data_IF_961846126927
#
_entry.id   IF_961846126927
#
_cell.length_a   1.000
_cell.length_b   1.000
_cell.length_c   1.000
_cell.angle_alpha   90.00
_cell.angle_beta   90.00
_cell.angle_gamma   90.00
#
_symmetry.space_group_name_H-M   'P 1'
#
loop_
_entity.id
_entity.type
_entity.pdbx_description
1 polymer ?
#
# COMPACT_ATOMS: atom_id res chain seq x y z
N UNK A 1 -0.10 -4.09 -15.90
CA UNK A 1 -1.02 -3.16 -14.50
C UNK A 1 -0.39 -2.95 -13.40
N UNK A 2 -0.68 -1.79 -13.10
CA UNK A 2 0.09 -0.99 -11.78
C UNK A 2 -0.91 0.06 -11.55
N UNK A 3 -0.60 0.40 -9.67
CA UNK A 3 -0.98 1.55 -9.56
C UNK A 3 -1.11 2.99 -10.25
N UNK A 4 -2.27 3.57 -10.73
CA UNK A 4 -2.06 4.50 -12.05
C UNK A 4 -2.18 5.93 -10.92
N UNK A 5 -1.94 6.79 -11.31
CA UNK A 5 -1.87 8.13 -11.21
C UNK A 5 -2.01 9.64 -12.35
N UNK A 6 -2.57 10.06 -11.75
CA UNK A 6 -2.92 11.71 -12.38
C UNK A 6 -2.39 12.44 -11.61
N UNK A 7 -2.45 13.49 -12.23
CA UNK A 7 -1.44 14.85 -11.20
C UNK A 7 -2.18 16.58 -11.60
N UNK A 8 -2.43 16.86 -10.63
CA UNK A 8 -3.01 18.19 -10.77
C UNK A 8 -1.78 19.26 -10.21
N UNK A 9 -1.49 20.20 -10.84
CA UNK A 9 -1.07 21.68 -10.39
C UNK A 9 -1.70 22.82 -9.88
N UNK A 10 -3.29 22.69 -10.32
CA UNK A 10 -3.91 24.03 -9.93
C UNK A 10 -5.28 23.60 -8.86
N UNK A 11 -4.89 22.98 -8.25
CA UNK A 11 -5.92 22.49 -6.92
C UNK A 11 -7.03 21.46 -7.61
N UNK A 12 -6.62 20.66 -8.28
CA UNK A 12 -7.44 19.78 -8.84
C UNK A 12 -8.86 19.96 -10.13
N UNK A 13 -8.59 21.51 -11.14
CA UNK A 13 -8.92 21.59 -11.48
C UNK A 13 -8.94 21.21 -13.03
N UNK A 14 -7.84 21.22 -13.46
CA UNK A 14 -6.82 20.08 -14.44
C UNK A 14 -6.41 19.17 -13.44
N UNK A 15 -6.07 18.02 -14.95
CA UNK A 15 -5.33 16.67 -14.54
C UNK A 15 -4.39 16.65 -15.66
N UNK A 16 -3.25 15.85 -15.46
CA UNK A 16 -2.54 15.00 -16.49
C UNK A 16 -3.38 13.82 -16.63
N UNK A 17 -2.63 13.27 -18.34
CA UNK A 17 -3.31 12.17 -18.36
C UNK A 17 -3.14 11.32 -17.79
N UNK A 18 -3.72 10.08 -17.45
CA UNK A 18 -3.29 8.65 -16.49
C UNK A 18 -2.16 7.59 -17.11
N UNK A 19 -1.22 7.82 -16.09
CA UNK A 19 0.24 7.13 -15.98
C UNK A 19 -0.06 5.94 -15.30
N UNK A 20 1.12 4.81 -15.69
CA UNK A 20 0.94 4.07 -14.67
C UNK A 20 2.21 4.53 -14.13
N UNK A 21 2.15 3.99 -12.58
CA UNK A 21 3.47 4.49 -11.41
C UNK A 21 4.19 3.17 -11.56
N UNK A 22 5.34 2.91 -10.66
CA UNK A 22 6.20 1.87 -10.71
C UNK A 22 5.58 0.81 -9.54
N UNK A 23 4.44 1.16 -9.32
CA UNK A 23 3.89 0.07 -8.04
C UNK A 23 2.84 -1.11 -8.63
N UNK A 24 3.35 -2.58 -9.13
CA UNK A 24 2.25 -3.47 -9.61
C UNK A 24 1.34 -3.68 -8.56
N UNK A 25 0.05 -3.62 -9.21
CA UNK A 25 -1.23 -4.13 -8.73
C UNK A 25 -1.99 -4.75 -9.36
N UNK A 26 -2.74 -5.56 -8.96
CA UNK A 26 -3.60 -6.63 -9.59
C UNK A 26 -5.27 -5.88 -10.06
N UNK A 27 -5.41 -4.75 -9.68
CA UNK A 27 -6.50 -4.03 -9.83
C UNK A 27 -7.60 -4.38 -8.68
N UNK A 28 -6.26 -4.22 -7.43
CA UNK A 28 -6.97 -4.32 -5.91
C UNK A 28 -7.16 -2.97 -5.47
N UNK A 29 -8.37 -2.16 -4.43
CA UNK A 29 -8.34 -1.03 -4.10
C UNK A 29 -7.19 -0.62 -2.89
N UNK A 30 -7.04 0.39 -3.41
CA UNK A 30 -5.51 1.35 -2.49
C UNK A 30 -5.76 2.70 -2.01
N UNK A 31 -5.55 2.92 -0.56
CA UNK A 31 -5.09 3.98 -0.02
C UNK A 31 -3.95 4.72 0.13
N UNK A 32 -3.92 6.33 0.28
CA UNK A 32 -3.17 6.86 0.34
C UNK A 32 -3.53 7.96 0.93
N UNK A 33 -1.99 8.57 1.68
CA UNK A 33 -1.76 9.74 2.99
C UNK A 33 -0.73 10.79 2.67
N UNK A 34 -0.70 11.81 2.29
CA UNK A 34 0.62 12.98 2.77
C UNK A 34 0.60 13.21 4.01
N UNK A 35 2.11 12.31 4.40
CA UNK A 35 2.25 12.63 6.24
C UNK A 35 2.87 13.82 6.16
N UNK A 36 2.45 14.06 7.99
CA UNK A 36 3.06 15.65 8.09
C UNK A 36 4.57 15.93 8.10
N UNK A 37 5.25 15.35 7.86
CA UNK A 37 6.53 15.47 7.36
C UNK A 37 6.97 15.38 5.51
N UNK A 38 6.23 15.50 5.27
CA UNK A 38 6.10 15.77 3.43
C UNK A 38 5.96 14.39 2.44
N UNK A 39 6.08 13.13 3.06
CA UNK A 39 6.16 12.11 2.70
C UNK A 39 4.90 11.59 2.15
N UNK A 40 4.90 10.79 0.92
CA UNK A 40 3.64 10.13 0.39
C UNK A 40 3.64 8.69 1.07
N UNK A 41 2.34 7.81 1.89
CA UNK A 41 1.88 6.68 2.31
C UNK A 41 1.26 5.66 1.56
N UNK A 42 1.43 4.92 0.95
CA UNK A 42 0.54 4.06 0.11
C UNK A 42 0.07 3.05 0.91
N UNK A 43 -0.91 2.20 0.97
CA UNK A 43 -1.47 0.87 1.60
C UNK A 43 -2.05 0.13 0.22
N UNK A 44 -1.74 -1.02 -0.38
CA UNK A 44 -2.32 -1.36 -1.63
C UNK A 44 -1.64 -2.76 -1.67
N UNK A 45 -2.22 -3.85 -2.53
CA UNK A 45 -1.76 -5.20 -2.79
C UNK A 45 -0.21 -4.77 -3.22
N UNK A 46 0.88 -5.70 -3.46
CA UNK A 46 1.80 -5.68 -3.96
C UNK A 46 2.46 -7.18 -4.97
N UNK A 47 1.02 -6.77 -6.19
CA UNK A 47 1.04 -8.40 -6.80
C UNK A 47 0.99 -7.86 -8.09
N UNK A 48 2.04 -8.63 -8.88
CA UNK A 48 1.92 -8.08 -10.12
C UNK A 48 1.05 -9.19 -10.60
N UNK A 49 0.23 -8.73 -11.94
CA UNK A 49 -1.35 -9.06 -12.57
C UNK A 49 -0.72 -10.53 -13.18
N UNK A 50 -1.22 -11.76 -12.91
CA UNK A 50 -1.59 -13.24 -13.41
C UNK A 50 -2.21 -12.72 -14.77
N UNK A 51 -1.54 -13.04 -15.82
CA UNK A 51 -1.72 -12.62 -17.30
C UNK A 51 -3.11 -13.97 -17.58
N UNK A 52 -2.73 -15.09 -16.72
CA UNK A 52 -3.94 -16.15 -17.09
C UNK A 52 -4.87 -15.91 -16.68
N UNK A 53 -5.21 -15.19 -15.90
CA UNK A 53 -6.48 -14.74 -15.21
C UNK A 53 -7.40 -13.68 -15.52
N UNK A 54 -8.76 -13.87 -15.59
CA UNK A 54 -9.73 -12.55 -16.24
C UNK A 54 -9.49 -11.10 -15.44
N UNK A 55 -9.21 -10.57 -16.13
CA UNK A 55 -8.99 -9.00 -15.96
C UNK A 55 -9.92 -8.54 -13.35
N UNK A 56 -9.01 -8.37 -13.18
CA UNK A 56 -9.54 -8.12 -11.44
C UNK A 56 -9.81 -9.07 -10.70
N UNK A 57 -9.10 -10.41 -11.11
CA UNK A 57 -9.02 -11.52 -10.91
C UNK A 57 -7.27 -11.85 -10.08
N UNK A 58 -7.42 -12.92 -9.34
CA UNK A 58 -6.45 -12.88 -8.22
C UNK A 58 -6.10 -12.63 -6.76
N UNK A 59 -5.20 -13.17 -6.27
CA UNK A 59 -5.18 -13.15 -4.93
C UNK A 59 -4.82 -11.74 -4.52
N UNK A 60 -5.39 -11.59 -3.39
CA UNK A 60 -5.26 -9.92 -2.51
C UNK A 60 -4.51 -10.22 -1.33
N UNK A 61 -3.23 -10.70 -1.59
CA UNK A 61 -2.06 -10.60 -0.92
C UNK A 61 -1.08 -11.00 -1.67
N UNK A 62 0.35 -10.77 -0.95
CA UNK A 62 0.07 -9.33 -0.13
C UNK A 62 -0.24 -7.97 0.14
N UNK A 63 -0.78 -7.46 1.33
CA UNK A 63 -0.71 -6.44 1.68
C UNK A 63 0.62 -5.61 2.47
N UNK A 64 0.55 -4.51 1.61
CA UNK A 64 1.97 -3.61 1.81
C UNK A 64 1.56 -1.88 2.17
N UNK A 65 2.59 -1.73 2.72
CA UNK A 65 2.81 -0.40 2.65
C UNK A 65 4.56 -0.06 2.42
N UNK A 66 3.99 0.99 1.47
CA UNK A 66 5.35 1.56 0.70
C UNK A 66 4.93 3.19 1.25
N UNK A 67 6.38 3.90 0.98
CA UNK A 67 6.36 5.54 1.14
C UNK A 67 7.09 6.02 0.26
N UNK A 68 6.87 6.93 -0.06
CA UNK A 68 7.79 8.34 -1.14
C UNK A 68 7.67 9.73 -0.72
N UNK A 69 8.73 10.25 -0.97
CA UNK A 69 9.48 11.76 -1.14
C UNK A 69 8.79 12.48 -2.41
N UNK A 70 8.72 11.53 -3.16
CA UNK A 70 8.55 12.62 -4.31
C UNK A 70 7.39 11.99 -5.43
N UNK A 71 6.47 11.04 -4.57
CA UNK A 71 5.30 10.52 -5.52
C UNK A 71 6.22 9.54 -6.35
N UNK A 72 7.07 9.42 -6.91
CA UNK A 72 7.49 8.50 -8.23
C UNK A 72 8.52 7.33 -7.69
N UNK A 73 9.81 7.80 -7.03
CA UNK A 73 10.12 6.89 -6.16
C UNK A 73 9.39 6.10 -4.99
N UNK A 74 9.10 5.23 -5.18
CA UNK A 74 8.40 4.09 -3.52
C UNK A 74 9.68 3.37 -3.15
N UNK A 75 9.25 3.47 -1.90
CA UNK A 75 10.46 2.23 -0.81
C UNK A 75 9.52 1.42 -0.13
N UNK A 76 9.93 0.05 -0.10
CA UNK A 76 9.04 -0.51 0.69
C UNK A 76 9.54 -0.23 2.13
N UNK A 77 8.30 -0.52 2.85
CA UNK A 77 8.50 0.04 4.05
C UNK A 77 7.95 -1.46 5.33
N UNK A 78 6.92 -2.03 5.27
CA UNK A 78 6.25 -2.83 5.88
C UNK A 78 4.96 -3.84 4.76
N UNK A 79 5.18 -5.04 5.95
CA UNK A 79 4.12 -6.25 5.21
C UNK A 79 3.52 -6.37 6.28
N UNK A 80 1.44 -5.88 6.18
CA UNK A 80 1.19 -5.98 6.91
C UNK A 80 0.23 -7.65 7.06
N UNK A 81 0.41 -8.28 5.81
CA UNK A 81 -0.53 -9.25 5.47
C UNK A 81 0.01 -10.52 4.20
N UNK A 82 0.66 -11.38 4.29
CA UNK A 82 1.28 -12.11 3.84
C UNK A 82 0.79 -13.73 3.74
N UNK A 83 0.11 -13.69 4.61
CA UNK A 83 -0.81 -15.70 4.26
C UNK A 83 -1.18 -15.67 3.02
N UNK A 84 -0.95 -16.84 2.45
CA UNK A 84 -1.63 -17.03 1.07
C UNK A 84 -2.83 -17.40 0.76
N UNK A 85 -3.97 -17.43 2.05
CA UNK A 85 -5.53 -17.14 2.30
C UNK A 85 -5.76 -16.34 1.92
N UNK A 86 -5.89 -15.99 0.93
CA UNK A 86 -6.54 -14.61 0.53
C UNK A 86 -8.06 -13.82 1.26
N UNK A 87 -8.23 -13.04 2.01
CA UNK A 87 -8.20 -11.52 0.98
C UNK A 87 -7.61 -10.99 2.14
N UNK A 88 -6.87 -9.80 1.77
CA UNK A 88 -6.33 -7.99 2.38
C UNK A 88 -6.68 -7.50 1.37
N UNK A 89 -7.44 -6.78 1.61
CA UNK A 89 -8.06 -5.91 0.65
C UNK A 89 -9.05 -4.27 1.44
N UNK A 90 -9.30 -3.61 0.22
CA UNK A 90 -9.92 -2.27 0.42
C UNK A 90 -9.37 -1.20 1.92
N UNK A 91 -8.08 -0.98 1.73
CA UNK A 91 -7.51 -0.20 3.12
C UNK A 91 -8.05 1.00 3.04
N UNK A 92 -7.95 1.90 4.38
CA UNK A 92 -8.32 3.17 4.31
C UNK A 92 -6.53 3.02 5.24
N UNK A 93 -6.13 4.18 5.44
CA UNK A 93 -5.04 5.39 5.73
C UNK A 93 -5.47 6.39 6.12
N UNK A 94 -5.29 6.96 7.48
CA UNK A 94 -5.28 8.28 7.82
C UNK A 94 -4.38 8.71 9.10
N UNK A 95 -3.48 9.91 8.73
CA UNK A 95 -2.58 10.18 10.31
C UNK A 95 -3.48 10.64 11.32
N UNK A 96 -3.13 10.71 12.46
CA UNK A 96 -4.10 11.41 13.70
C UNK A 96 -2.91 12.37 14.16
N UNK A 97 -3.49 13.29 14.98
CA UNK A 97 -2.85 14.64 15.58
C UNK A 97 -1.40 14.04 16.73
N UNK A 98 -1.50 13.05 16.59
CA UNK A 98 -0.29 12.47 17.93
C UNK A 98 0.67 11.70 16.94
N UNK A 99 0.55 12.23 15.24
CA UNK A 99 1.48 11.71 14.80
C UNK A 99 1.55 9.70 14.02
N UNK A 100 0.40 9.46 14.75
CA UNK A 100 0.65 8.35 14.48
C UNK A 100 -0.45 7.92 12.98
N UNK A 101 -0.17 6.68 12.30
CA UNK A 101 -0.88 5.97 11.18
C UNK A 101 -1.55 5.18 11.58
N UNK A 102 -2.66 5.30 11.41
CA UNK A 102 -3.72 4.56 11.58
C UNK A 102 -4.23 3.90 10.09
N UNK A 103 -4.34 2.50 9.99
CA UNK A 103 -4.96 1.62 9.09
C UNK A 103 -5.73 0.82 9.09
N UNK A 104 -7.03 0.24 8.44
CA UNK A 104 -7.61 -0.43 8.62
C UNK A 104 -7.76 -1.31 7.26
N UNK A 105 -8.31 -2.34 7.17
CA UNK A 105 -8.50 -3.12 5.73
C UNK A 105 -9.39 -4.27 6.49
N UNK A 106 -9.96 -5.38 4.95
CA UNK A 106 -10.77 -6.19 5.21
C UNK A 106 -10.00 -7.04 5.53
N UNK A 107 -10.17 -7.91 6.62
CA UNK A 107 -9.38 -9.33 6.92
C UNK A 107 -9.97 -10.95 6.45
N UNK A 108 -9.57 -11.30 5.25
CA UNK A 108 -10.20 -12.36 5.07
C UNK A 108 -11.44 -12.25 4.70
N UNK A 109 -12.35 -11.53 4.67
CA UNK A 109 -13.73 -10.74 4.44
C UNK A 109 -14.15 -11.57 5.78
N UNK A 110 -13.91 -11.93 6.91
CA UNK A 110 -14.17 -12.16 8.15
C UNK A 110 -14.69 -11.11 8.79
N UNK A 111 -13.82 -9.80 9.32
CA UNK A 111 -13.45 -9.02 10.31
C UNK A 111 -12.58 -7.73 9.42
N UNK A 112 -12.73 -6.67 10.28
CA UNK A 112 -12.02 -5.64 9.85
C UNK A 112 -11.09 -5.74 10.67
N UNK A 113 -9.62 -5.33 10.21
CA UNK A 113 -8.46 -5.37 11.32
C UNK A 113 -7.91 -3.85 11.28
N UNK A 114 -7.34 -3.41 12.16
CA UNK A 114 -6.79 -2.14 12.56
C UNK A 114 -5.60 -2.05 13.26
N UNK A 115 -4.26 -1.68 12.54
CA UNK A 115 -3.09 -1.39 12.49
C UNK A 115 -2.87 0.14 12.96
N UNK A 116 -1.71 -0.01 13.82
CA UNK A 116 -1.39 1.76 14.23
C UNK A 116 0.44 1.54 14.01
N UNK A 117 0.27 2.43 13.74
CA UNK A 117 1.96 2.35 12.72
C UNK A 117 2.92 4.02 13.33
N UNK A 118 4.16 3.61 13.91
CA UNK A 118 4.86 4.80 13.99
C UNK A 118 5.60 5.22 12.59
N UNK A 119 5.37 6.14 11.75
CA UNK A 119 5.95 6.54 11.00
C UNK A 119 7.49 6.90 11.26
N UNK A 120 7.57 7.54 12.12
CA UNK A 120 8.78 7.78 12.70
C UNK A 120 9.96 6.74 12.65
N UNK A 121 9.83 5.42 12.97
CA UNK A 121 10.58 4.01 13.28
C UNK A 121 10.57 3.02 11.42
N UNK A 122 9.51 4.02 10.38
CA UNK A 122 10.05 2.84 9.11
C UNK A 122 11.31 3.63 8.23
N UNK A 123 11.58 2.34 8.58
CA UNK A 123 12.93 2.68 7.28
C UNK A 123 12.59 1.65 6.15
N UNK A 124 13.03 2.32 4.71
CA UNK A 124 12.35 2.11 3.99
C UNK A 124 13.44 1.21 3.02
N UNK A 125 13.24 0.24 1.75
CA UNK A 125 14.29 -0.23 1.01
C UNK A 125 13.84 0.16 -0.54
N UNK A 126 14.46 0.91 -1.06
CA UNK A 126 13.77 0.86 -2.72
C UNK A 126 13.52 -0.28 -3.74
N UNK A 127 11.80 0.07 -3.98
CA UNK A 127 11.46 -1.05 -4.84
C UNK A 127 12.21 -0.89 -5.98
N UNK A 128 12.79 -2.41 -6.81
CA UNK A 128 13.79 -1.83 -8.12
C UNK A 128 13.00 -3.24 -8.88
N UNK A 129 12.21 -2.64 -10.29
CA UNK A 129 11.78 -3.47 -10.97
C UNK A 129 10.73 -3.99 -10.94
N UNK A 130 9.36 -3.56 -9.87
CA UNK A 130 8.34 -3.96 -9.41
C UNK A 130 8.92 -5.21 -8.35
N UNK A 131 10.16 -5.30 -7.86
CA UNK A 131 9.92 -5.90 -6.82
C UNK A 131 10.08 -5.99 -5.26
N UNK A 132 9.56 -7.10 -4.83
CA UNK A 132 9.82 -6.49 -3.06
C UNK A 132 10.32 -6.81 -2.56
N UNK A 133 11.16 -5.80 -1.72
CA UNK A 133 12.71 -5.89 -1.47
C UNK A 133 12.56 -7.17 0.02
N UNK A 134 13.17 -8.36 0.05
CA UNK A 134 13.18 -9.28 1.12
C UNK A 134 14.05 -8.61 2.69
N UNK A 135 13.43 -9.05 3.95
CA UNK A 135 13.87 -9.01 4.95
C UNK A 135 12.99 -7.51 5.71
N UNK A 136 12.27 -6.86 5.04
CA UNK A 136 11.40 -6.42 5.76
C UNK A 136 10.10 -6.89 6.90
N UNK A 137 9.76 -6.06 8.34
CA UNK A 137 8.97 -6.10 8.76
C UNK A 137 7.52 -6.58 8.85
N UNK A 138 7.58 -7.72 9.09
CA UNK A 138 6.02 -8.19 9.22
C UNK A 138 5.55 -7.48 10.40
N UNK A 139 4.31 -7.09 10.47
CA UNK A 139 3.04 -7.07 11.63
C UNK A 139 3.45 -7.83 12.05
N UNK A 140 3.95 -8.00 13.66
CA UNK A 140 3.70 -9.47 14.28
C UNK A 140 2.13 -9.86 14.58
N UNK A 141 1.84 -10.82 14.37
CA UNK A 141 0.62 -11.70 14.26
C UNK A 141 -0.10 -11.35 16.40
N UNK A 142 -1.24 -10.68 16.37
CA UNK A 142 -1.62 -10.64 17.86
C UNK A 142 -1.33 -12.23 18.30
N UNK A 143 -0.64 -12.30 19.07
CA UNK A 143 -0.84 -13.99 19.88
C UNK A 143 -2.28 -13.85 19.90
N UNK A 144 -2.67 -14.99 19.25
CA UNK A 144 -4.60 -15.20 19.66
C UNK A 144 -4.36 -15.96 21.30
N UNK A 145 -4.97 -15.23 21.91
CA UNK A 145 -4.92 -15.68 23.76
C UNK A 145 -6.82 -15.16 23.58
#
# INVERSE_FOLDING_TARGET
RTVNEVWSTDGGKTWSPMKASSLPNNNSGTDAVTLRAGRQLIVYNHVKPDSSLPRGKGARTPLNVAISNDGKTWQAVLVLEDSPVSQYSYPSVIQTSDGLVHIVYTWRREKIKHVVVDPSKLEGKEIINEEWPGGLFKVSKPSDD
#
